data_IF_862659426420
#
_entry.id   IF_862659426420
#
_cell.length_a   1.000
_cell.length_b   1.000
_cell.length_c   1.000
_cell.angle_alpha   90.00
_cell.angle_beta   90.00
_cell.angle_gamma   90.00
#
_symmetry.space_group_name_H-M   'P 1'
#
loop_
_entity.id
_entity.type
_entity.pdbx_description
1 polymer ?
2 polymer ?
3 non-polymer ?
4 water ?
#
loop_
_entity_poly.entity_id
_entity_poly.type
_entity_poly.pdbx_seq_one_letter_code
_entity_poly.pdbx_strand_id
2 'polyribonucleotide' 'GGUCAAUUUGAAACAAUACAGAGAUGAUCAGCGGUUCCCCUGCAUAAGGAUGAACCGUUUUACAAAGAGACC' ?
#
# COMPACT_ATOMS: atom_id res chain seq x y z
N UNK A 4 -7.16 11.69 -12.05
CA UNK A 4 -7.20 12.89 -11.19
C UNK A 4 -5.89 13.65 -11.30
N UNK A 5 -5.94 14.96 -11.04
CA UNK A 5 -4.74 15.80 -11.01
C UNK A 5 -4.78 16.73 -9.79
N UNK A 6 -4.25 16.24 -8.65
CA UNK A 6 -4.34 17.00 -7.42
C UNK A 6 -3.57 18.29 -7.53
N UNK A 7 -2.38 18.22 -8.13
CA UNK A 7 -1.47 19.35 -8.15
C UNK A 7 -2.07 20.54 -8.89
N UNK A 8 -2.70 20.25 -10.03
CA UNK A 8 -3.24 21.30 -10.88
C UNK A 8 -4.11 22.30 -10.11
N UNK A 9 -4.87 21.82 -9.14
CA UNK A 9 -5.77 22.72 -8.42
C UNK A 9 -5.27 23.08 -7.02
N UNK A 10 -4.00 22.81 -6.74
CA UNK A 10 -3.47 23.04 -5.41
C UNK A 10 -2.54 24.27 -5.39
N UNK A 11 -2.71 25.08 -4.36
CA UNK A 11 -1.85 26.24 -4.20
C UNK A 11 -1.11 26.17 -2.87
N UNK A 12 0.01 26.90 -2.82
CA UNK A 12 0.83 27.02 -1.64
C UNK A 12 0.68 28.45 -1.13
N UNK A 13 0.45 28.59 0.18
CA UNK A 13 0.38 29.91 0.81
C UNK A 13 1.55 30.01 1.76
N UNK A 14 2.34 31.07 1.63
CA UNK A 14 3.46 31.30 2.53
C UNK A 14 3.25 32.56 3.36
N UNK A 15 3.74 32.53 4.60
CA UNK A 15 3.77 33.69 5.50
C UNK A 15 2.44 34.03 6.16
N UNK A 16 1.60 33.02 6.37
CA UNK A 16 0.40 33.21 7.17
C UNK A 16 0.82 33.48 8.62
N UNK A 17 -0.01 34.20 9.37
CA UNK A 17 0.30 34.50 10.77
C UNK A 17 0.45 33.22 11.59
N UNK A 18 1.27 33.26 12.64
CA UNK A 18 1.40 32.14 13.59
C UNK A 18 0.05 31.62 14.07
N UNK A 19 -0.89 32.55 14.26
CA UNK A 19 -2.19 32.24 14.83
C UNK A 19 -3.15 31.59 13.85
N UNK A 20 -2.76 31.50 12.59
CA UNK A 20 -3.66 30.99 11.56
C UNK A 20 -3.80 29.47 11.58
N UNK A 21 -5.04 29.03 11.77
CA UNK A 21 -5.36 27.60 11.73
C UNK A 21 -6.08 27.24 10.44
N UNK A 22 -6.32 25.95 10.27
CA UNK A 22 -7.03 25.41 9.13
C UNK A 22 -8.38 26.12 8.90
N UNK A 23 -9.11 26.38 9.98
CA UNK A 23 -10.40 27.05 9.89
C UNK A 23 -10.30 28.46 9.32
N UNK A 24 -9.33 29.23 9.81
CA UNK A 24 -9.16 30.61 9.34
C UNK A 24 -8.71 30.63 7.90
N UNK A 25 -7.93 29.62 7.50
CA UNK A 25 -7.50 29.50 6.11
C UNK A 25 -8.72 29.29 5.20
N UNK A 26 -9.62 28.38 5.60
CA UNK A 26 -10.88 28.15 4.89
C UNK A 26 -11.66 29.44 4.69
N UNK A 27 -11.96 30.13 5.79
CA UNK A 27 -12.73 31.36 5.75
C UNK A 27 -12.10 32.42 4.85
N UNK A 28 -10.77 32.49 4.87
CA UNK A 28 -10.08 33.48 4.04
C UNK A 28 -10.22 33.15 2.55
N UNK A 29 -10.19 31.87 2.21
CA UNK A 29 -10.14 31.47 0.80
C UNK A 29 -11.43 30.86 0.24
N UNK A 30 -12.43 30.62 1.08
CA UNK A 30 -13.59 29.88 0.58
C UNK A 30 -14.44 30.64 -0.44
N UNK A 31 -14.29 31.96 -0.50
CA UNK A 31 -14.91 32.76 -1.56
C UNK A 31 -14.24 32.54 -2.91
N UNK A 32 -12.99 32.03 -2.91
CA UNK A 32 -12.28 31.79 -4.15
C UNK A 32 -12.89 30.65 -4.95
N UNK A 33 -13.57 29.76 -4.24
CA UNK A 33 -14.10 28.56 -4.87
C UNK A 33 -14.13 27.43 -3.86
N UNK A 34 -14.92 26.39 -4.14
CA UNK A 34 -15.02 25.25 -3.23
C UNK A 34 -13.66 24.57 -3.00
N UNK A 35 -13.39 24.22 -1.74
CA UNK A 35 -12.11 23.66 -1.33
C UNK A 35 -12.26 22.18 -0.96
N UNK A 36 -11.36 21.34 -1.47
CA UNK A 36 -11.33 19.92 -1.14
C UNK A 36 -10.59 19.65 0.17
N UNK A 37 -9.43 20.28 0.35
CA UNK A 37 -8.62 20.02 1.54
C UNK A 37 -7.70 21.18 1.87
N UNK A 38 -7.44 21.37 3.15
CA UNK A 38 -6.50 22.39 3.62
C UNK A 38 -5.52 21.78 4.62
N UNK A 39 -4.22 21.95 4.38
CA UNK A 39 -3.22 21.61 5.41
C UNK A 39 -2.47 22.86 5.83
N UNK A 40 -2.22 23.02 7.13
CA UNK A 40 -1.41 24.12 7.64
C UNK A 40 -0.22 23.53 8.39
N UNK A 41 0.97 24.11 8.21
CA UNK A 41 2.17 23.65 8.90
C UNK A 41 2.99 24.84 9.37
N UNK A 42 3.65 24.68 10.51
CA UNK A 42 4.53 25.72 11.02
C UNK A 42 5.75 25.86 10.13
N UNK A 43 6.26 27.08 10.00
CA UNK A 43 7.57 27.26 9.38
C UNK A 43 8.63 26.62 10.28
N UNK A 44 9.85 26.49 9.76
CA UNK A 44 10.94 25.84 10.48
C UNK A 44 11.18 26.47 11.85
N UNK A 45 11.14 27.79 11.90
CA UNK A 45 11.43 28.50 13.15
C UNK A 45 10.17 29.00 13.86
N UNK A 46 9.01 28.54 13.37
CA UNK A 46 7.70 28.83 13.95
C UNK A 46 7.29 30.31 13.93
N UNK A 47 7.92 31.11 13.08
CA UNK A 47 7.57 32.53 13.00
C UNK A 47 6.34 32.82 12.13
N UNK A 48 6.00 31.87 11.26
CA UNK A 48 4.83 32.01 10.41
C UNK A 48 4.30 30.62 10.03
N UNK A 49 3.23 30.56 9.24
CA UNK A 49 2.73 29.25 8.80
C UNK A 49 2.60 29.14 7.30
N UNK A 50 2.74 27.91 6.80
CA UNK A 50 2.48 27.60 5.40
C UNK A 50 1.10 26.95 5.32
N UNK A 51 0.44 27.05 4.17
CA UNK A 51 -0.77 26.27 3.93
C UNK A 51 -0.74 25.65 2.54
N UNK A 52 -1.30 24.45 2.43
CA UNK A 52 -1.57 23.83 1.15
C UNK A 52 -3.08 23.83 1.00
N UNK A 53 -3.59 24.35 -0.11
CA UNK A 53 -5.02 24.38 -0.34
C UNK A 53 -5.33 23.71 -1.67
N UNK A 54 -6.07 22.60 -1.60
CA UNK A 54 -6.47 21.91 -2.81
C UNK A 54 -7.90 22.34 -3.16
N UNK A 55 -8.05 23.02 -4.29
CA UNK A 55 -9.37 23.50 -4.72
C UNK A 55 -10.07 22.44 -5.55
N UNK A 56 -11.39 22.49 -5.56
CA UNK A 56 -12.17 21.59 -6.39
C UNK A 56 -11.84 21.75 -7.87
N UNK A 57 -11.66 23.00 -8.29
CA UNK A 57 -11.43 23.30 -9.70
C UNK A 57 -10.32 24.32 -9.91
N UNK A 58 -9.75 24.34 -11.12
CA UNK A 58 -8.62 25.22 -11.44
C UNK A 58 -8.91 26.70 -11.23
N UNK A 59 -10.15 27.10 -11.50
CA UNK A 59 -10.58 28.49 -11.31
C UNK A 59 -10.45 28.93 -9.86
N UNK A 60 -10.62 28.00 -8.94
CA UNK A 60 -10.48 28.31 -7.51
C UNK A 60 -9.03 28.59 -7.16
N UNK A 61 -8.13 27.78 -7.72
CA UNK A 61 -6.70 27.99 -7.54
C UNK A 61 -6.28 29.33 -8.14
N UNK A 62 -6.80 29.65 -9.32
CA UNK A 62 -6.52 30.95 -9.93
C UNK A 62 -6.98 32.08 -9.05
N UNK A 63 -8.19 31.97 -8.52
CA UNK A 63 -8.72 33.01 -7.66
C UNK A 63 -7.89 33.17 -6.38
N UNK A 64 -7.42 32.06 -5.81
CA UNK A 64 -6.59 32.12 -4.61
C UNK A 64 -5.30 32.88 -4.87
N UNK A 65 -4.72 32.66 -6.04
CA UNK A 65 -3.45 33.27 -6.43
C UNK A 65 -3.61 34.79 -6.60
N UNK A 66 -4.84 35.26 -6.86
CA UNK A 66 -5.07 36.71 -6.88
C UNK A 66 -4.90 37.33 -5.49
N UNK A 67 -4.89 36.50 -4.45
CA UNK A 67 -4.64 36.98 -3.09
C UNK A 67 -3.16 37.14 -2.78
N UNK A 68 -2.28 36.83 -3.73
CA UNK A 68 -0.86 36.93 -3.44
C UNK A 68 -0.48 38.38 -3.15
N UNK A 69 0.37 38.55 -2.15
CA UNK A 69 0.84 39.86 -1.68
C UNK A 69 -0.23 40.71 -1.02
N UNK A 70 -1.38 40.10 -0.71
CA UNK A 70 -2.36 40.74 0.17
C UNK A 70 -1.92 40.56 1.62
N UNK A 71 -2.61 41.25 2.52
CA UNK A 71 -2.20 41.27 3.92
C UNK A 71 -3.21 40.55 4.78
N UNK A 72 -2.70 39.63 5.59
CA UNK A 72 -3.50 38.87 6.54
C UNK A 72 -2.94 39.18 7.93
N UNK A 73 -3.77 39.79 8.77
CA UNK A 73 -3.29 40.35 10.03
C UNK A 73 -2.38 41.51 9.66
N UNK A 74 -1.08 41.34 9.91
CA UNK A 74 -0.10 42.27 9.36
C UNK A 74 0.93 41.53 8.52
N UNK A 75 0.62 40.27 8.17
CA UNK A 75 1.50 39.46 7.35
C UNK A 75 1.18 39.56 5.87
N UNK A 76 2.18 39.86 5.05
CA UNK A 76 2.02 39.86 3.60
C UNK A 76 2.21 38.42 3.12
N UNK A 77 1.14 37.82 2.58
CA UNK A 77 1.20 36.42 2.14
C UNK A 77 1.65 36.30 0.70
N UNK A 78 2.11 35.10 0.32
CA UNK A 78 2.46 34.81 -1.05
C UNK A 78 1.65 33.57 -1.40
N UNK A 79 0.94 33.62 -2.52
CA UNK A 79 0.14 32.49 -2.95
C UNK A 79 0.61 32.09 -4.34
N UNK A 80 0.87 30.79 -4.54
CA UNK A 80 1.44 30.34 -5.80
C UNK A 80 0.92 28.95 -6.14
N UNK A 81 0.99 28.58 -7.41
CA UNK A 81 0.71 27.21 -7.80
C UNK A 81 1.70 26.30 -7.08
N UNK A 82 1.21 25.19 -6.52
CA UNK A 82 2.14 24.23 -5.93
C UNK A 82 2.72 23.44 -7.07
N UNK A 83 4.02 23.59 -7.30
CA UNK A 83 4.66 22.89 -8.40
C UNK A 83 6.10 22.52 -8.04
N UNK A 84 6.53 21.35 -8.52
CA UNK A 84 7.86 20.84 -8.23
C UNK A 84 8.16 20.73 -6.74
N UNK A 85 7.11 20.55 -5.94
CA UNK A 85 7.25 20.41 -4.50
C UNK A 85 6.73 19.07 -3.97
N UNK A 86 6.64 18.05 -4.83
CA UNK A 86 6.08 16.78 -4.40
C UNK A 86 7.09 15.65 -4.57
N UNK A 87 7.25 14.85 -3.51
CA UNK A 87 8.09 13.67 -3.56
C UNK A 87 7.23 12.42 -3.65
N UNK A 88 7.77 11.38 -4.26
CA UNK A 88 7.19 10.06 -4.14
C UNK A 88 8.23 9.19 -3.47
N UNK A 89 7.79 8.46 -2.44
CA UNK A 89 8.68 7.63 -1.64
C UNK A 89 8.18 6.20 -1.58
N UNK A 90 9.08 5.24 -1.71
CA UNK A 90 8.69 3.86 -1.49
C UNK A 90 9.77 3.05 -0.78
N UNK A 91 9.39 1.84 -0.37
CA UNK A 91 10.28 0.92 0.31
C UNK A 91 10.80 1.45 1.65
N UNK A 92 9.99 2.27 2.33
CA UNK A 92 10.19 2.46 3.76
C UNK A 92 9.75 1.18 4.47
N UNK A 93 10.15 0.98 5.74
CA UNK A 93 9.77 -0.24 6.43
C UNK A 93 8.24 -0.43 6.50
N UNK A 94 7.77 -1.69 6.51
CA UNK A 94 6.35 -2.05 6.47
C UNK A 94 5.50 -1.46 7.58
N UNK A 95 6.13 -1.11 8.70
CA UNK A 95 5.43 -0.58 9.85
C UNK A 95 5.63 0.92 10.01
N UNK A 96 6.30 1.55 9.04
CA UNK A 96 6.42 3.01 9.04
C UNK A 96 5.05 3.65 8.94
N UNK A 97 4.85 4.72 9.69
CA UNK A 97 3.62 5.48 9.67
C UNK A 97 3.86 6.87 9.06
N UNK A 98 2.78 7.60 8.88
CA UNK A 98 2.84 8.96 8.38
C UNK A 98 3.76 9.79 9.28
N UNK A 99 3.63 9.57 10.58
CA UNK A 99 4.42 10.28 11.59
C UNK A 99 5.91 9.96 11.39
N UNK A 100 6.23 8.70 11.14
CA UNK A 100 7.62 8.32 10.89
C UNK A 100 8.19 9.05 9.69
N UNK A 101 7.40 9.18 8.64
CA UNK A 101 7.86 9.86 7.45
C UNK A 101 8.03 11.34 7.73
N UNK A 102 7.08 11.90 8.47
CA UNK A 102 7.16 13.31 8.82
C UNK A 102 8.43 13.56 9.62
N UNK A 103 8.75 12.65 10.54
CA UNK A 103 9.94 12.80 11.36
C UNK A 103 11.25 12.70 10.56
N UNK A 104 11.28 11.82 9.55
CA UNK A 104 12.41 11.77 8.62
C UNK A 104 12.75 13.13 8.01
N UNK A 105 11.74 13.82 7.49
CA UNK A 105 11.95 15.12 6.87
C UNK A 105 12.29 16.18 7.93
N UNK A 106 11.66 16.08 9.09
CA UNK A 106 11.93 16.97 10.22
C UNK A 106 13.42 16.94 10.55
N UNK A 107 14.00 15.75 10.53
CA UNK A 107 15.44 15.53 10.80
C UNK A 107 16.38 16.26 9.86
N UNK A 108 15.95 16.49 8.62
CA UNK A 108 16.79 17.19 7.65
C UNK A 108 16.24 18.60 7.42
N UNK A 109 15.46 19.04 8.40
CA UNK A 109 14.93 20.40 8.47
C UNK A 109 14.09 20.78 7.27
N UNK A 110 13.23 19.85 6.84
CA UNK A 110 12.29 20.10 5.76
C UNK A 110 10.86 20.06 6.30
N UNK A 111 10.11 21.15 6.10
CA UNK A 111 8.72 21.21 6.51
C UNK A 111 7.89 20.36 5.56
N UNK A 112 7.02 19.51 6.10
CA UNK A 112 6.11 18.71 5.27
C UNK A 112 4.69 19.22 5.41
N UNK A 113 4.04 19.49 4.28
CA UNK A 113 2.66 19.95 4.30
C UNK A 113 1.63 18.82 4.28
N UNK A 114 1.95 17.73 3.58
CA UNK A 114 0.95 16.67 3.41
C UNK A 114 1.69 15.38 3.10
N UNK A 115 1.27 14.30 3.77
CA UNK A 115 1.82 12.99 3.51
C UNK A 115 0.64 12.07 3.23
N UNK A 116 0.63 11.44 2.07
CA UNK A 116 -0.54 10.70 1.62
C UNK A 116 -0.19 9.26 1.30
N UNK A 117 -0.89 8.34 1.96
CA UNK A 117 -0.62 6.91 1.83
C UNK A 117 -1.80 6.23 1.13
N UNK A 118 -1.55 5.08 0.49
CA UNK A 118 -2.57 4.44 -0.35
C UNK A 118 -3.46 3.45 0.40
N UNK A 119 -4.65 3.21 -0.15
CA UNK A 119 -5.56 2.19 0.39
C UNK A 119 -5.02 0.79 0.15
N UNK A 120 -5.14 -0.08 1.16
CA UNK A 120 -4.70 -1.46 1.01
C UNK A 120 -5.86 -2.39 0.63
N UNK A 121 -6.99 -1.77 0.30
CA UNK A 121 -8.23 -2.48 0.01
C UNK A 121 -8.02 -3.68 -0.90
N UNK A 122 -7.43 -3.42 -2.06
CA UNK A 122 -7.31 -4.49 -3.06
C UNK A 122 -5.94 -5.15 -3.12
N UNK A 123 -5.00 -4.64 -2.35
CA UNK A 123 -3.66 -5.23 -2.27
C UNK A 123 -3.06 -4.86 -0.92
N UNK A 124 -2.95 -5.88 -0.06
CA UNK A 124 -2.51 -5.67 1.31
C UNK A 124 -1.06 -5.20 1.39
N UNK A 125 -0.29 -5.45 0.32
CA UNK A 125 1.13 -5.13 0.30
C UNK A 125 1.49 -3.72 -0.15
N UNK A 126 0.51 -2.91 -0.54
CA UNK A 126 0.86 -1.58 -1.07
C UNK A 126 1.58 -0.74 -0.04
N UNK A 127 2.61 -0.05 -0.50
CA UNK A 127 3.51 0.66 0.39
C UNK A 127 4.32 1.74 -0.35
N UNK A 128 3.80 2.96 -0.34
CA UNK A 128 4.50 4.10 -0.91
C UNK A 128 3.77 5.32 -0.38
N UNK A 129 4.30 6.51 -0.67
CA UNK A 129 3.70 7.74 -0.16
C UNK A 129 4.01 8.91 -1.05
N UNK A 130 3.08 9.87 -1.09
CA UNK A 130 3.34 11.16 -1.70
C UNK A 130 3.51 12.19 -0.60
N UNK A 131 4.50 13.06 -0.78
CA UNK A 131 4.78 14.08 0.23
C UNK A 131 4.92 15.43 -0.45
N UNK A 132 4.17 16.42 0.03
CA UNK A 132 4.32 17.79 -0.46
C UNK A 132 5.17 18.58 0.52
N UNK A 133 6.19 19.24 -0.02
CA UNK A 133 7.01 20.15 0.78
C UNK A 133 6.78 21.58 0.30
N UNK A 134 7.56 22.54 0.82
CA UNK A 134 7.24 23.95 0.55
C UNK A 134 8.06 24.62 -0.56
N UNK A 135 9.09 23.95 -1.05
CA UNK A 135 9.89 24.50 -2.16
C UNK A 135 10.54 23.44 -3.02
N UNK A 136 10.86 23.79 -4.26
CA UNK A 136 11.58 22.87 -5.15
C UNK A 136 12.94 22.50 -4.54
N UNK A 137 13.55 23.50 -3.88
CA UNK A 137 14.82 23.29 -3.21
C UNK A 137 14.73 22.22 -2.11
N UNK A 138 13.71 22.29 -1.27
CA UNK A 138 13.53 21.29 -0.24
C UNK A 138 13.27 19.92 -0.89
N UNK A 139 12.49 19.90 -1.95
CA UNK A 139 12.21 18.63 -2.63
C UNK A 139 13.52 18.01 -3.13
N UNK A 140 14.35 18.80 -3.82
CA UNK A 140 15.64 18.26 -4.30
C UNK A 140 16.54 17.82 -3.14
N UNK A 141 16.44 18.53 -2.01
CA UNK A 141 17.25 18.20 -0.85
C UNK A 141 16.79 16.87 -0.23
N UNK A 142 15.48 16.63 -0.20
CA UNK A 142 14.97 15.35 0.28
C UNK A 142 15.49 14.19 -0.56
N UNK A 143 15.56 14.38 -1.88
CA UNK A 143 16.07 13.31 -2.75
C UNK A 143 17.54 13.08 -2.40
N UNK A 144 18.30 14.17 -2.29
CA UNK A 144 19.73 14.11 -2.00
C UNK A 144 20.02 13.33 -0.72
N UNK A 145 19.28 13.63 0.34
CA UNK A 145 19.55 13.03 1.65
C UNK A 145 18.86 11.70 1.92
N UNK A 146 17.71 11.47 1.28
CA UNK A 146 16.87 10.34 1.67
C UNK A 146 16.84 9.20 0.64
N UNK A 147 17.08 9.50 -0.63
CA UNK A 147 17.11 8.43 -1.64
C UNK A 147 18.31 7.53 -1.38
N UNK A 148 18.05 6.25 -1.10
CA UNK A 148 19.12 5.30 -0.83
C UNK A 148 19.39 5.11 0.66
N UNK A 149 18.70 5.89 1.49
CA UNK A 149 18.86 5.75 2.94
C UNK A 149 18.42 4.38 3.42
N UNK A 150 19.24 3.74 4.25
CA UNK A 150 18.88 2.43 4.79
C UNK A 150 18.17 2.56 6.14
N UNK A 151 16.97 2.02 6.22
CA UNK A 151 16.17 2.06 7.43
C UNK A 151 15.67 0.66 7.74
N UNK A 152 16.09 0.10 8.87
CA UNK A 152 15.70 -1.26 9.27
C UNK A 152 15.97 -2.30 8.18
N UNK A 153 17.02 -2.10 7.39
CA UNK A 153 17.37 -3.05 6.35
C UNK A 153 16.75 -2.73 5.00
N UNK A 154 15.87 -1.75 4.96
CA UNK A 154 15.21 -1.35 3.71
C UNK A 154 15.90 -0.14 3.08
N UNK A 155 16.26 -0.27 1.80
CA UNK A 155 16.83 0.87 1.08
C UNK A 155 15.70 1.77 0.60
N UNK A 156 15.60 2.95 1.21
CA UNK A 156 14.54 3.89 0.86
C UNK A 156 14.66 4.41 -0.58
N UNK A 157 13.51 4.57 -1.25
CA UNK A 157 13.48 5.22 -2.54
C UNK A 157 12.78 6.56 -2.39
N UNK A 158 13.45 7.64 -2.77
CA UNK A 158 12.83 8.99 -2.71
C UNK A 158 13.06 9.68 -4.05
N UNK A 159 11.97 10.10 -4.70
CA UNK A 159 12.03 10.67 -6.04
C UNK A 159 11.20 11.95 -6.11
N UNK A 160 11.61 12.87 -6.99
CA UNK A 160 10.73 13.95 -7.38
C UNK A 160 9.55 13.30 -8.11
N UNK A 161 8.34 13.55 -7.64
CA UNK A 161 7.14 12.86 -8.16
C UNK A 161 6.82 13.16 -9.63
N UNK A 162 6.74 12.10 -10.43
CA UNK A 162 6.18 12.15 -11.78
C UNK A 162 5.79 10.74 -12.17
N UNK A 163 4.50 10.43 -12.06
CA UNK A 163 4.05 9.06 -12.33
C UNK A 163 4.40 8.54 -13.73
N UNK A 164 4.60 9.43 -14.70
CA UNK A 164 4.98 8.98 -16.04
C UNK A 164 6.35 8.32 -16.02
N UNK A 165 7.17 8.67 -15.02
CA UNK A 165 8.53 8.15 -14.94
C UNK A 165 8.64 6.90 -14.08
N UNK A 166 7.50 6.31 -13.71
CA UNK A 166 7.52 5.18 -12.79
C UNK A 166 8.37 4.01 -13.30
N UNK A 167 9.11 3.40 -12.38
CA UNK A 167 9.97 2.24 -12.69
C UNK A 167 9.15 1.00 -13.02
N UNK A 168 9.75 0.07 -13.76
CA UNK A 168 9.12 -1.22 -14.00
C UNK A 168 9.21 -2.07 -12.73
N UNK A 169 8.10 -2.61 -12.26
CA UNK A 169 8.12 -3.47 -11.07
C UNK A 169 8.81 -4.79 -11.40
N UNK A 170 9.39 -5.43 -10.39
CA UNK A 170 10.12 -6.67 -10.65
C UNK A 170 9.18 -7.81 -11.02
N UNK A 171 7.89 -7.66 -10.68
CA UNK A 171 6.86 -8.65 -11.01
C UNK A 171 6.02 -8.23 -12.22
N UNK A 172 6.55 -7.33 -13.04
CA UNK A 172 5.73 -6.73 -14.10
C UNK A 172 5.28 -7.74 -15.15
N UNK A 173 6.06 -8.79 -15.36
CA UNK A 173 5.71 -9.77 -16.39
C UNK A 173 4.36 -10.42 -16.08
N UNK A 174 4.11 -10.71 -14.82
CA UNK A 174 2.83 -11.29 -14.42
C UNK A 174 1.69 -10.29 -14.60
N UNK A 175 1.93 -9.02 -14.20
CA UNK A 175 0.93 -7.97 -14.36
C UNK A 175 0.58 -7.78 -15.83
N UNK A 176 1.55 -8.01 -16.70
CA UNK A 176 1.38 -7.74 -18.14
C UNK A 176 0.83 -8.93 -18.92
N UNK A 177 0.62 -10.06 -18.23
CA UNK A 177 0.04 -11.23 -18.85
C UNK A 177 1.05 -12.00 -19.66
N UNK A 178 2.32 -11.91 -19.28
CA UNK A 178 3.37 -12.59 -20.04
C UNK A 178 3.89 -13.86 -19.39
N UNK A 179 3.37 -14.18 -18.21
CA UNK A 179 3.85 -15.34 -17.46
C UNK A 179 2.81 -16.45 -17.43
N UNK A 180 3.20 -17.64 -17.86
CA UNK A 180 2.30 -18.79 -17.75
C UNK A 180 2.72 -19.66 -16.58
N UNK A 181 1.75 -20.39 -16.03
CA UNK A 181 2.03 -21.42 -15.05
C UNK A 181 1.69 -22.76 -15.69
N UNK A 182 2.63 -23.68 -15.57
CA UNK A 182 2.44 -25.04 -16.08
C UNK A 182 2.27 -25.93 -14.85
N UNK A 183 1.18 -26.69 -14.81
CA UNK A 183 0.89 -27.53 -13.64
C UNK A 183 0.78 -28.99 -14.04
N UNK A 184 0.99 -29.84 -13.05
CA UNK A 184 0.87 -31.29 -13.17
C UNK A 184 1.94 -31.91 -14.05
N UNK A 185 3.11 -31.28 -14.09
CA UNK A 185 4.26 -31.95 -14.69
C UNK A 185 4.67 -33.12 -13.80
N UNK A 186 5.23 -34.18 -14.38
CA UNK A 186 5.88 -35.19 -13.55
C UNK A 186 7.28 -34.71 -13.20
N UNK A 187 7.93 -35.35 -12.23
CA UNK A 187 9.31 -34.99 -11.91
C UNK A 187 10.22 -35.17 -13.12
N UNK A 188 9.99 -36.24 -13.88
CA UNK A 188 10.76 -36.48 -15.11
C UNK A 188 10.67 -35.32 -16.10
N UNK A 189 9.51 -34.67 -16.16
CA UNK A 189 9.26 -33.60 -17.12
C UNK A 189 9.65 -32.23 -16.58
N UNK A 190 9.96 -32.17 -15.28
CA UNK A 190 10.32 -30.91 -14.64
C UNK A 190 11.77 -30.58 -15.00
N UNK A 191 11.95 -30.14 -16.22
CA UNK A 191 13.27 -29.96 -16.79
C UNK A 191 13.25 -28.73 -17.68
N UNK A 192 14.07 -27.74 -17.34
CA UNK A 192 14.06 -26.48 -18.06
C UNK A 192 14.31 -26.64 -19.55
N UNK A 193 15.23 -27.54 -19.91
CA UNK A 193 15.53 -27.78 -21.31
C UNK A 193 14.31 -28.29 -22.07
N UNK A 194 13.62 -29.25 -21.46
CA UNK A 194 12.41 -29.81 -22.07
C UNK A 194 11.31 -28.78 -22.21
N UNK A 195 11.11 -27.97 -21.18
CA UNK A 195 10.10 -26.92 -21.21
C UNK A 195 10.42 -25.88 -22.28
N UNK A 196 11.68 -25.47 -22.36
CA UNK A 196 12.12 -24.55 -23.42
C UNK A 196 11.85 -25.14 -24.79
N UNK A 197 12.25 -26.39 -25.00
CA UNK A 197 12.04 -27.04 -26.30
C UNK A 197 10.56 -27.10 -26.67
N UNK A 198 9.71 -27.30 -25.67
CA UNK A 198 8.29 -27.49 -25.93
C UNK A 198 7.53 -26.20 -26.16
N UNK A 199 8.04 -25.10 -25.64
CA UNK A 199 7.33 -23.83 -25.70
C UNK A 199 7.98 -22.72 -26.52
N UNK A 200 9.28 -22.83 -26.86
CA UNK A 200 9.97 -21.72 -27.52
C UNK A 200 9.42 -21.40 -28.92
N UNK A 201 8.72 -22.35 -29.52
CA UNK A 201 8.05 -22.11 -30.78
C UNK A 201 7.03 -20.98 -30.74
N UNK A 202 6.43 -20.76 -29.56
CA UNK A 202 5.40 -19.73 -29.42
C UNK A 202 5.99 -18.32 -29.41
N UNK A 203 7.24 -18.19 -29.01
CA UNK A 203 7.89 -16.89 -28.90
C UNK A 203 9.09 -16.93 -27.97
N UNK A 204 9.87 -15.84 -27.94
CA UNK A 204 11.07 -15.79 -27.11
C UNK A 204 10.74 -15.92 -25.62
N UNK A 205 11.44 -16.83 -24.96
CA UNK A 205 11.26 -17.04 -23.52
C UNK A 205 12.25 -16.19 -22.73
N UNK A 206 11.72 -15.32 -21.88
CA UNK A 206 12.57 -14.44 -21.08
C UNK A 206 13.15 -15.16 -19.86
N UNK A 207 12.35 -16.04 -19.23
CA UNK A 207 12.74 -16.61 -17.95
C UNK A 207 11.91 -17.85 -17.66
N UNK A 208 12.52 -18.82 -16.99
CA UNK A 208 11.79 -19.99 -16.50
C UNK A 208 12.07 -20.14 -15.01
N UNK A 209 11.02 -20.23 -14.21
CA UNK A 209 11.18 -20.36 -12.76
C UNK A 209 10.60 -21.68 -12.27
N UNK A 210 11.41 -22.51 -11.64
CA UNK A 210 10.94 -23.77 -11.11
C UNK A 210 11.09 -23.75 -9.60
N UNK A 211 9.97 -23.74 -8.88
CA UNK A 211 10.02 -23.75 -7.41
C UNK A 211 10.89 -24.92 -6.91
N UNK A 212 11.76 -24.67 -5.94
CA UNK A 212 12.70 -25.70 -5.48
C UNK A 212 12.03 -26.76 -4.61
N UNK A 213 12.65 -27.93 -4.52
CA UNK A 213 12.19 -28.96 -3.60
C UNK A 213 11.25 -30.00 -4.17
N UNK A 214 10.84 -29.82 -5.44
CA UNK A 214 9.82 -30.68 -6.02
C UNK A 214 10.31 -32.08 -6.42
N UNK A 215 11.52 -32.15 -6.97
CA UNK A 215 12.10 -33.45 -7.33
C UNK A 215 12.60 -34.09 -6.06
N UNK A 216 13.19 -33.26 -5.21
CA UNK A 216 13.84 -33.68 -4.00
C UNK A 216 12.84 -34.33 -3.03
N UNK A 217 11.60 -33.86 -3.07
CA UNK A 217 10.52 -34.45 -2.28
C UNK A 217 9.63 -35.40 -3.08
N UNK A 218 10.05 -35.78 -4.29
CA UNK A 218 9.30 -36.71 -5.13
C UNK A 218 7.81 -36.39 -5.28
N UNK A 219 7.49 -35.15 -5.63
CA UNK A 219 6.09 -34.77 -5.78
C UNK A 219 5.46 -35.55 -6.93
N UNK A 220 4.18 -35.88 -6.78
CA UNK A 220 3.42 -36.46 -7.88
C UNK A 220 3.23 -35.43 -9.00
N UNK A 221 2.85 -34.23 -8.63
CA UNK A 221 2.62 -33.14 -9.59
C UNK A 221 3.59 -32.02 -9.29
N UNK A 222 4.20 -31.48 -10.34
CA UNK A 222 5.14 -30.36 -10.18
C UNK A 222 4.68 -29.20 -11.03
N UNK A 223 5.10 -28.01 -10.65
CA UNK A 223 4.75 -26.82 -11.42
C UNK A 223 5.98 -26.03 -11.83
N UNK A 224 5.81 -25.18 -12.84
CA UNK A 224 6.86 -24.32 -13.32
C UNK A 224 6.22 -23.08 -13.90
N UNK A 225 6.98 -21.99 -13.96
CA UNK A 225 6.47 -20.76 -14.52
C UNK A 225 7.38 -20.33 -15.64
N UNK A 226 6.79 -19.73 -16.67
CA UNK A 226 7.54 -19.37 -17.85
C UNK A 226 7.10 -17.97 -18.27
N UNK A 227 8.08 -17.08 -18.42
CA UNK A 227 7.81 -15.73 -18.85
C UNK A 227 8.23 -15.53 -20.31
N UNK A 228 7.30 -15.04 -21.12
CA UNK A 228 7.59 -14.74 -22.53
C UNK A 228 7.87 -13.26 -22.70
N UNK A 229 8.67 -12.92 -23.71
CA UNK A 229 8.99 -11.52 -23.96
C UNK A 229 7.76 -10.70 -24.31
N UNK A 230 6.78 -11.31 -24.98
CA UNK A 230 5.55 -10.59 -25.25
C UNK A 230 4.26 -11.36 -24.96
N UNK A 231 3.20 -10.60 -24.68
CA UNK A 231 1.94 -11.16 -24.24
C UNK A 231 1.28 -12.08 -25.26
N UNK A 232 1.43 -11.77 -26.54
CA UNK A 232 0.81 -12.60 -27.57
C UNK A 232 1.38 -14.03 -27.54
N UNK A 233 2.68 -14.17 -27.32
CA UNK A 233 3.27 -15.52 -27.25
C UNK A 233 2.72 -16.28 -26.05
N UNK A 234 2.63 -15.62 -24.90
CA UNK A 234 2.08 -16.29 -23.74
C UNK A 234 0.63 -16.73 -23.98
N UNK A 235 -0.15 -15.88 -24.64
CA UNK A 235 -1.55 -16.19 -24.92
C UNK A 235 -1.67 -17.43 -25.79
N UNK A 236 -0.89 -17.46 -26.85
CA UNK A 236 -0.92 -18.59 -27.77
C UNK A 236 -0.37 -19.85 -27.11
N UNK A 237 0.57 -19.70 -26.17
CA UNK A 237 1.11 -20.85 -25.45
C UNK A 237 0.02 -21.54 -24.60
N UNK A 238 -1.08 -20.85 -24.33
CA UNK A 238 -2.17 -21.44 -23.57
C UNK A 238 -2.83 -22.61 -24.30
N UNK A 239 -2.60 -22.70 -25.61
CA UNK A 239 -3.09 -23.85 -26.37
C UNK A 239 -2.48 -25.16 -25.91
N UNK A 240 -1.37 -25.06 -25.18
CA UNK A 240 -0.74 -26.25 -24.61
C UNK A 240 -1.52 -26.82 -23.41
N UNK A 241 -2.52 -26.07 -22.93
CA UNK A 241 -3.38 -26.56 -21.84
C UNK A 241 -4.11 -27.84 -22.27
N UNK A 242 -4.08 -28.84 -21.40
CA UNK A 242 -4.69 -30.17 -21.63
C UNK A 242 -3.93 -31.00 -22.68
N UNK A 243 -2.79 -30.51 -23.12
CA UNK A 243 -1.99 -31.29 -24.07
C UNK A 243 -1.15 -32.34 -23.34
N UNK A 244 -0.67 -33.34 -24.08
CA UNK A 244 0.21 -34.34 -23.53
C UNK A 244 1.67 -33.94 -23.67
N UNK A 245 2.41 -34.05 -22.57
CA UNK A 245 3.86 -33.99 -22.58
C UNK A 245 4.33 -35.34 -22.10
N UNK A 246 4.96 -36.11 -22.99
CA UNK A 246 5.20 -37.51 -22.70
C UNK A 246 3.87 -38.17 -22.43
N UNK A 247 3.74 -38.82 -21.27
CA UNK A 247 2.47 -39.46 -20.92
C UNK A 247 1.70 -38.69 -19.86
N UNK A 248 1.98 -37.41 -19.74
CA UNK A 248 1.35 -36.60 -18.71
C UNK A 248 0.54 -35.48 -19.35
N UNK A 249 -0.73 -35.36 -18.97
CA UNK A 249 -1.54 -34.25 -19.45
C UNK A 249 -1.25 -33.06 -18.55
N UNK A 250 -0.74 -31.99 -19.15
CA UNK A 250 -0.39 -30.79 -18.40
C UNK A 250 -1.46 -29.71 -18.44
N UNK A 251 -1.44 -28.81 -17.46
CA UNK A 251 -2.31 -27.65 -17.45
C UNK A 251 -1.44 -26.44 -17.71
N UNK A 252 -1.94 -25.50 -18.50
CA UNK A 252 -1.24 -24.26 -18.79
C UNK A 252 -2.22 -23.11 -18.68
N UNK A 253 -1.83 -22.09 -17.92
CA UNK A 253 -2.72 -20.97 -17.67
C UNK A 253 -1.88 -19.74 -17.46
N UNK A 254 -2.49 -18.55 -17.59
CA UNK A 254 -1.82 -17.34 -17.18
C UNK A 254 -1.71 -17.32 -15.66
N UNK A 255 -0.51 -17.01 -15.16
CA UNK A 255 -0.29 -16.99 -13.72
C UNK A 255 -1.15 -15.90 -13.10
N UNK A 256 -1.78 -16.22 -11.97
CA UNK A 256 -2.53 -15.21 -11.25
C UNK A 256 -1.57 -14.33 -10.47
N UNK A 257 -2.03 -13.12 -10.11
CA UNK A 257 -1.22 -12.20 -9.32
C UNK A 257 -1.51 -12.34 -7.83
N UNK A 258 -0.57 -11.87 -7.00
CA UNK A 258 -0.66 -12.06 -5.55
C UNK A 258 -1.92 -11.53 -4.90
N UNK A 259 -2.35 -10.28 -5.22
CA UNK A 259 -3.55 -9.80 -4.51
C UNK A 259 -4.80 -10.63 -4.76
N UNK A 260 -4.97 -11.15 -5.97
CA UNK A 260 -6.03 -12.09 -6.29
C UNK A 260 -5.89 -13.36 -5.43
N UNK A 261 -4.68 -13.93 -5.39
CA UNK A 261 -4.48 -15.18 -4.65
C UNK A 261 -4.68 -14.99 -3.16
N UNK A 262 -4.16 -13.87 -2.65
CA UNK A 262 -4.30 -13.57 -1.23
C UNK A 262 -5.74 -13.36 -0.82
N UNK A 263 -6.52 -12.71 -1.68
CA UNK A 263 -7.92 -12.47 -1.35
C UNK A 263 -8.70 -13.78 -1.33
N UNK A 264 -8.40 -14.66 -2.26
CA UNK A 264 -9.12 -15.94 -2.25
C UNK A 264 -8.85 -16.74 -0.97
N UNK A 265 -7.67 -16.55 -0.40
CA UNK A 265 -7.33 -17.16 0.90
C UNK A 265 -8.22 -16.62 2.03
N UNK A 266 -8.40 -15.30 2.06
CA UNK A 266 -9.27 -14.65 3.04
C UNK A 266 -10.72 -15.10 2.85
N UNK A 267 -11.16 -15.20 1.60
CA UNK A 267 -12.52 -15.66 1.31
C UNK A 267 -12.77 -17.05 1.88
N UNK A 268 -11.76 -17.93 1.80
CA UNK A 268 -11.86 -19.29 2.35
C UNK A 268 -12.11 -19.24 3.85
N UNK A 269 -11.40 -18.33 4.52
CA UNK A 269 -11.57 -18.14 5.96
C UNK A 269 -12.96 -17.63 6.30
N UNK A 270 -13.41 -16.63 5.56
CA UNK A 270 -14.73 -16.04 5.81
C UNK A 270 -15.86 -17.06 5.62
N UNK A 271 -15.61 -18.05 4.77
CA UNK A 271 -16.60 -19.08 4.49
C UNK A 271 -16.42 -20.33 5.35
N UNK A 272 -15.37 -20.35 6.17
CA UNK A 272 -15.02 -21.55 6.95
C UNK A 272 -16.10 -21.90 7.97
N UNK A 273 -16.32 -23.20 8.16
CA UNK A 273 -17.23 -23.70 9.17
C UNK A 273 -16.52 -24.70 10.08
N UNK A 274 -15.21 -24.81 9.90
CA UNK A 274 -14.37 -25.62 10.76
C UNK A 274 -14.15 -24.90 12.10
N UNK A 275 -14.85 -25.37 13.13
CA UNK A 275 -14.79 -24.74 14.44
C UNK A 275 -13.40 -24.82 15.09
N UNK A 276 -12.62 -25.84 14.76
CA UNK A 276 -11.24 -25.91 15.27
C UNK A 276 -10.45 -24.70 14.73
N UNK A 277 -10.70 -24.34 13.49
CA UNK A 277 -10.00 -23.22 12.87
C UNK A 277 -10.53 -21.88 13.39
N UNK A 278 -11.85 -21.74 13.41
CA UNK A 278 -12.49 -20.47 13.78
C UNK A 278 -12.18 -20.06 15.21
N UNK A 279 -12.01 -21.05 16.09
CA UNK A 279 -11.82 -20.74 17.50
C UNK A 279 -10.39 -20.26 17.78
N UNK A 280 -9.51 -20.32 16.79
CA UNK A 280 -8.15 -19.83 16.97
C UNK A 280 -7.97 -18.38 16.49
N UNK A 281 -9.04 -17.80 15.93
CA UNK A 281 -8.93 -16.43 15.39
C UNK A 281 -9.87 -15.43 16.07
N UNK A 282 -9.52 -14.15 15.95
CA UNK A 282 -10.44 -13.08 16.32
C UNK A 282 -10.40 -12.03 15.23
N UNK A 283 -11.41 -11.15 15.20
CA UNK A 283 -11.41 -10.03 14.29
C UNK A 283 -11.26 -8.77 15.10
N UNK A 284 -10.56 -7.79 14.52
CA UNK A 284 -10.49 -6.44 15.08
C UNK A 284 -11.17 -5.50 14.10
N UNK A 285 -11.98 -4.57 14.62
CA UNK A 285 -12.73 -3.66 13.75
C UNK A 285 -13.28 -2.54 14.63
N UNK A 286 -13.59 -1.37 14.05
CA UNK A 286 -13.29 -0.97 12.66
C UNK A 286 -11.88 -0.42 12.56
N UNK A 287 -11.24 -0.64 11.41
CA UNK A 287 -9.88 -0.21 11.15
C UNK A 287 -9.86 0.56 9.83
N UNK A 288 -8.96 1.54 9.74
CA UNK A 288 -8.69 2.24 8.49
C UNK A 288 -8.14 1.28 7.44
N UNK A 289 -8.55 1.47 6.18
CA UNK A 289 -8.00 0.64 5.11
C UNK A 289 -6.54 0.99 4.73
N UNK A 290 -5.93 1.95 5.42
CA UNK A 290 -4.53 2.26 5.16
C UNK A 290 -3.59 1.47 6.08
N UNK A 291 -4.18 0.76 7.04
CA UNK A 291 -3.45 0.06 8.10
C UNK A 291 -3.00 -1.33 7.65
N UNK A 292 -1.69 -1.58 7.66
CA UNK A 292 -1.16 -2.87 7.20
C UNK A 292 -1.10 -3.92 8.32
N UNK A 293 -1.03 -5.19 7.94
CA UNK A 293 -0.79 -6.26 8.92
C UNK A 293 0.46 -5.99 9.76
N UNK A 294 1.50 -5.43 9.15
CA UNK A 294 2.73 -5.13 9.91
C UNK A 294 2.49 -4.12 11.02
N UNK A 295 1.67 -3.12 10.74
CA UNK A 295 1.36 -2.11 11.74
C UNK A 295 0.56 -2.73 12.89
N UNK A 296 -0.38 -3.62 12.55
CA UNK A 296 -1.18 -4.30 13.56
C UNK A 296 -0.32 -5.22 14.41
N UNK A 297 0.61 -5.92 13.76
CA UNK A 297 1.52 -6.83 14.46
C UNK A 297 2.36 -6.05 15.48
N UNK A 298 2.85 -4.89 15.06
CA UNK A 298 3.64 -4.04 15.92
C UNK A 298 2.85 -3.60 17.16
N UNK A 299 1.59 -3.20 16.92
CA UNK A 299 0.68 -2.85 18.00
C UNK A 299 0.47 -4.01 18.97
N UNK A 300 0.25 -5.22 18.46
CA UNK A 300 0.02 -6.37 19.34
C UNK A 300 1.26 -6.69 20.19
N UNK A 301 2.43 -6.53 19.59
CA UNK A 301 3.68 -6.84 20.30
C UNK A 301 4.07 -5.76 21.31
N UNK A 302 4.00 -4.49 20.89
CA UNK A 302 4.52 -3.38 21.70
C UNK A 302 3.53 -2.85 22.72
N UNK A 303 2.25 -2.85 22.38
CA UNK A 303 1.23 -2.30 23.26
C UNK A 303 0.50 -3.38 24.08
N UNK A 304 0.27 -4.54 23.47
CA UNK A 304 -0.48 -5.59 24.15
C UNK A 304 0.46 -6.63 24.76
N UNK A 305 1.75 -6.54 24.38
CA UNK A 305 2.80 -7.40 24.93
C UNK A 305 2.61 -8.87 24.59
N UNK A 306 2.08 -9.09 23.39
CA UNK A 306 1.93 -10.40 22.82
C UNK A 306 3.27 -10.79 22.18
N UNK A 307 3.67 -12.04 22.33
CA UNK A 307 4.87 -12.51 21.67
C UNK A 307 4.61 -12.76 20.18
N UNK A 308 5.58 -12.38 19.36
CA UNK A 308 5.51 -12.52 17.90
C UNK A 308 5.06 -13.91 17.48
N UNK A 309 5.54 -14.94 18.16
CA UNK A 309 5.24 -16.30 17.74
C UNK A 309 3.91 -16.83 18.30
N UNK A 310 3.20 -16.00 19.07
CA UNK A 310 1.84 -16.35 19.47
C UNK A 310 0.89 -15.99 18.33
N UNK A 311 1.39 -15.20 17.39
CA UNK A 311 0.60 -14.77 16.25
C UNK A 311 0.97 -15.58 15.02
N UNK A 312 0.00 -16.34 14.50
CA UNK A 312 0.22 -17.16 13.31
C UNK A 312 0.18 -16.31 12.03
N UNK A 313 -0.88 -15.50 11.91
CA UNK A 313 -1.09 -14.73 10.69
C UNK A 313 -2.04 -13.55 10.94
N UNK A 314 -1.82 -12.45 10.22
CA UNK A 314 -2.76 -11.32 10.23
C UNK A 314 -3.21 -11.02 8.80
N UNK A 315 -4.52 -11.00 8.59
CA UNK A 315 -5.11 -10.82 7.27
C UNK A 315 -6.06 -9.64 7.29
N UNK A 316 -6.02 -8.81 6.27
CA UNK A 316 -6.98 -7.70 6.19
C UNK A 316 -8.30 -8.17 5.59
N UNK A 317 -9.38 -7.63 6.10
CA UNK A 317 -10.70 -7.85 5.54
C UNK A 317 -11.32 -6.45 5.39
N UNK A 318 -10.83 -5.68 4.43
CA UNK A 318 -11.20 -4.26 4.39
C UNK A 318 -12.64 -4.04 3.96
N UNK A 319 -13.25 -5.05 3.33
CA UNK A 319 -14.66 -4.94 2.95
C UNK A 319 -15.59 -4.91 4.16
N UNK A 320 -15.08 -5.31 5.32
CA UNK A 320 -15.82 -5.14 6.57
C UNK A 320 -15.06 -4.26 7.56
N UNK A 321 -14.17 -3.41 7.04
CA UNK A 321 -13.35 -2.52 7.88
C UNK A 321 -12.62 -3.24 9.00
N UNK A 322 -12.10 -4.43 8.72
CA UNK A 322 -11.51 -5.24 9.78
C UNK A 322 -10.23 -5.96 9.42
N UNK A 323 -9.73 -6.75 10.37
CA UNK A 323 -8.59 -7.62 10.16
C UNK A 323 -8.85 -8.88 10.97
N UNK A 324 -8.35 -10.00 10.45
CA UNK A 324 -8.39 -11.26 11.16
C UNK A 324 -7.02 -11.54 11.74
N UNK A 325 -7.00 -11.89 13.02
CA UNK A 325 -5.77 -12.29 13.69
C UNK A 325 -5.90 -13.75 14.03
N UNK A 326 -5.01 -14.58 13.49
CA UNK A 326 -5.07 -16.01 13.77
C UNK A 326 -3.99 -16.32 14.78
N UNK A 327 -4.41 -16.90 15.91
CA UNK A 327 -3.46 -17.23 16.98
C UNK A 327 -3.17 -18.72 16.94
N UNK A 328 -2.41 -19.22 17.90
CA UNK A 328 -1.95 -20.61 17.85
C UNK A 328 -2.86 -21.61 18.57
N UNK A 329 -3.64 -21.13 19.54
CA UNK A 329 -4.70 -21.95 20.12
C UNK A 329 -5.93 -21.13 20.53
N UNK A 330 -7.03 -21.84 20.78
CA UNK A 330 -8.31 -21.22 21.11
C UNK A 330 -8.31 -20.53 22.47
N UNK A 331 -7.47 -21.01 23.38
CA UNK A 331 -7.39 -20.42 24.72
C UNK A 331 -6.70 -19.07 24.65
N UNK A 332 -5.61 -18.98 23.90
CA UNK A 332 -4.92 -17.71 23.70
C UNK A 332 -5.85 -16.74 22.96
N UNK A 333 -6.51 -17.24 21.92
CA UNK A 333 -7.45 -16.41 21.17
C UNK A 333 -8.56 -15.86 22.07
N UNK A 334 -9.10 -16.69 22.94
CA UNK A 334 -10.16 -16.24 23.85
C UNK A 334 -9.70 -15.12 24.79
N UNK A 335 -8.48 -15.24 25.29
CA UNK A 335 -7.93 -14.21 26.17
C UNK A 335 -7.67 -12.92 25.40
N UNK A 336 -7.19 -13.07 24.17
CA UNK A 336 -6.97 -11.90 23.31
C UNK A 336 -8.28 -11.21 22.97
N UNK A 337 -9.34 -12.00 22.81
CA UNK A 337 -10.67 -11.43 22.58
C UNK A 337 -11.03 -10.46 23.69
N UNK A 338 -10.84 -10.92 24.92
CA UNK A 338 -11.14 -10.09 26.10
C UNK A 338 -10.25 -8.84 26.19
N UNK A 339 -8.94 -9.05 26.09
CA UNK A 339 -7.98 -7.95 26.19
C UNK A 339 -8.17 -6.88 25.11
N UNK A 340 -8.40 -7.30 23.87
CA UNK A 340 -8.40 -6.33 22.79
C UNK A 340 -9.68 -5.51 22.67
N UNK A 341 -10.81 -6.06 23.12
CA UNK A 341 -12.09 -5.36 22.94
C UNK A 341 -12.07 -4.08 23.75
N UNK A 342 -12.21 -2.95 23.09
CA UNK A 342 -12.19 -1.67 23.78
C UNK A 342 -10.82 -1.04 23.95
N UNK A 343 -9.78 -1.73 23.49
CA UNK A 343 -8.44 -1.16 23.49
C UNK A 343 -8.36 -0.01 22.47
N UNK A 344 -7.27 0.76 22.50
CA UNK A 344 -7.11 1.87 21.57
C UNK A 344 -6.05 1.56 20.53
N UNK A 345 -6.39 1.81 19.27
CA UNK A 345 -5.44 1.65 18.17
C UNK A 345 -5.51 2.89 17.29
N UNK A 346 -4.36 3.53 17.08
CA UNK A 346 -4.27 4.76 16.30
C UNK A 346 -5.21 5.83 16.84
N UNK A 347 -5.29 5.93 18.17
CA UNK A 347 -6.10 6.94 18.81
C UNK A 347 -7.60 6.66 18.80
N UNK A 348 -8.00 5.48 18.34
CA UNK A 348 -9.42 5.16 18.26
C UNK A 348 -9.71 3.86 19.01
N UNK A 349 -10.90 3.75 19.59
CA UNK A 349 -11.29 2.52 20.25
C UNK A 349 -11.63 1.45 19.20
N UNK A 350 -11.14 0.24 19.41
CA UNK A 350 -11.45 -0.86 18.51
C UNK A 350 -12.22 -1.94 19.25
N UNK A 351 -12.94 -2.75 18.50
CA UNK A 351 -13.69 -3.87 19.05
C UNK A 351 -13.05 -5.16 18.60
N UNK A 352 -13.30 -6.22 19.36
CA UNK A 352 -12.90 -7.57 18.96
C UNK A 352 -14.17 -8.41 18.86
N UNK A 353 -14.10 -9.51 18.11
CA UNK A 353 -15.28 -10.34 17.96
C UNK A 353 -15.02 -11.43 16.96
N UNK A 354 -16.04 -12.24 16.70
CA UNK A 354 -15.93 -13.27 15.67
C UNK A 354 -16.07 -12.61 14.30
N UNK A 355 -15.87 -13.42 13.25
CA UNK A 355 -16.14 -12.93 11.90
C UNK A 355 -17.57 -12.39 11.80
N UNK A 356 -18.55 -13.12 12.32
CA UNK A 356 -19.93 -12.67 12.22
C UNK A 356 -20.20 -11.39 13.03
N UNK A 357 -19.50 -11.22 14.15
CA UNK A 357 -19.59 -9.97 14.92
C UNK A 357 -19.10 -8.79 14.08
N UNK A 358 -17.96 -9.00 13.42
CA UNK A 358 -17.40 -7.99 12.56
C UNK A 358 -18.38 -7.62 11.44
N UNK A 359 -19.00 -8.63 10.83
CA UNK A 359 -19.96 -8.39 9.76
C UNK A 359 -21.20 -7.67 10.27
N UNK A 360 -21.71 -8.11 11.42
CA UNK A 360 -22.89 -7.46 12.01
C UNK A 360 -22.63 -5.99 12.31
N UNK A 361 -21.47 -5.71 12.89
CA UNK A 361 -21.11 -4.32 13.19
C UNK A 361 -21.05 -3.49 11.92
N UNK A 362 -20.42 -4.04 10.88
CA UNK A 362 -20.34 -3.34 9.60
C UNK A 362 -21.72 -3.07 9.03
N UNK A 363 -22.58 -4.08 9.02
CA UNK A 363 -23.92 -3.95 8.46
C UNK A 363 -24.71 -2.83 9.13
N UNK A 364 -24.57 -2.74 10.46
CA UNK A 364 -25.24 -1.70 11.25
C UNK A 364 -24.81 -0.27 10.91
N UNK A 365 -23.54 -0.10 10.54
CA UNK A 365 -23.03 1.23 10.18
C UNK A 365 -23.50 1.67 8.79
N UNK A 366 -23.68 0.69 7.90
CA UNK A 366 -24.10 0.97 6.53
C UNK A 366 -25.53 1.50 6.46
#
# INVERSE_FOLDING_TARGET
MLTRNRELTTVLVKNLPKSYNQNKVYKYFKHCGPIIHVDVADSLKKNFRFARIEFARYDGALAAITKTHKVVGQNEIIVSHLTECTLWMTNFPPSYTQRNIRDLLQDINVVALSIRLPSLRFNTSRRFAYIDVTSKEDARYCVEKLNGLKIEGYTLVTKVSNPLEKSKRTDSATLEGREIMIRNLSTELLDENLLRESFEGFGSIEKINIPAGQKEHSFNNCCAFMVFENKDSAERALQMNRSLLGNREISVSLADKKPFLERNEVKRLLASRNSKELETLICLFPLSDKVSPSLICQFLQEEIHINEKDIRKILLVSDFNGAIIIFRDSKFAAKMLMILNGSQFQGKVIRSGTINDMKRYYNNQQNHHHHHHH
#
